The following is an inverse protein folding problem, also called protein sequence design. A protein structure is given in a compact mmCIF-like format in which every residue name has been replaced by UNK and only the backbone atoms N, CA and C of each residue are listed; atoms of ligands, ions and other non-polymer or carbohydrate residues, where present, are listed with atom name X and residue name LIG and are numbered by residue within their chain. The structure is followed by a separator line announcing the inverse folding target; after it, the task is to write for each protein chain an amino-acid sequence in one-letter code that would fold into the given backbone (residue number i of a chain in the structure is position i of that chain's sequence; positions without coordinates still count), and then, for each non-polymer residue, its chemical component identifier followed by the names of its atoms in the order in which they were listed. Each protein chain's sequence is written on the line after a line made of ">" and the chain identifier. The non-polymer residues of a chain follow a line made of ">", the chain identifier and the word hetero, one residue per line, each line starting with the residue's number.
data_IF_417808160628
#
_entry.id   IF_417808160628
#
_cell.length_a   1.000
_cell.length_b   1.000
_cell.length_c   1.000
_cell.angle_alpha   90.00
_cell.angle_beta   90.00
_cell.angle_gamma   90.00
#
_symmetry.space_group_name_H-M   'P 1'
#
loop_
_entity.id
_entity.type
_entity.pdbx_description
1 polymer ?
#
# COMPACT_ATOMS: atom_id res chain seq x y z
N UNK A 1 12.88 -12.17 -40.32
CA UNK A 1 12.36 -10.76 -39.40
C UNK A 1 11.28 -11.16 -38.91
N UNK A 2 11.30 -12.20 -38.00
CA UNK A 2 9.65 -12.57 -37.43
C UNK A 2 9.96 -12.68 -35.97
N UNK A 3 10.98 -12.25 -35.59
CA UNK A 3 11.13 -12.44 -34.11
C UNK A 3 10.79 -10.72 -33.31
N UNK A 4 10.74 -9.72 -34.27
CA UNK A 4 10.80 -8.14 -33.32
C UNK A 4 9.25 -8.25 -33.57
N UNK A 5 8.03 -8.85 -33.80
CA UNK A 5 6.69 -8.17 -33.78
C UNK A 5 6.11 -9.16 -32.21
N UNK A 6 6.82 -10.22 -31.95
CA UNK A 6 6.83 -10.76 -30.90
C UNK A 6 7.19 -9.82 -28.94
N UNK A 7 8.33 -9.33 -29.58
CA UNK A 7 8.85 -8.64 -28.49
C UNK A 7 7.85 -7.60 -28.14
N UNK A 8 7.65 -6.83 -29.11
CA UNK A 8 6.49 -5.07 -29.07
C UNK A 8 5.62 -5.79 -28.49
N UNK A 9 4.82 -7.10 -28.46
CA UNK A 9 3.47 -7.07 -28.20
C UNK A 9 3.85 -7.74 -26.40
N UNK A 10 4.56 -8.16 -26.48
CA UNK A 10 4.62 -8.65 -24.81
C UNK A 10 4.56 -7.00 -23.83
N UNK A 11 5.35 -6.22 -24.43
CA UNK A 11 5.80 -4.61 -23.71
C UNK A 11 4.07 -3.51 -23.23
N UNK A 12 3.71 -4.05 -24.73
CA UNK A 12 2.05 -3.45 -24.39
C UNK A 12 0.93 -3.98 -23.57
N UNK A 13 0.61 -4.94 -23.48
CA UNK A 13 0.00 -5.50 -22.19
C UNK A 13 0.21 -5.65 -20.82
N UNK A 14 1.63 -5.14 -20.67
CA UNK A 14 1.88 -4.63 -19.11
C UNK A 14 1.69 -2.81 -18.86
N UNK A 15 1.80 -2.34 -19.18
CA UNK A 15 1.37 -0.51 -19.47
C UNK A 15 0.35 -0.51 -18.56
N UNK A 16 -0.86 -1.12 -18.80
CA UNK A 16 -1.79 -0.29 -18.39
C UNK A 16 -2.52 -0.27 -17.00
N UNK A 17 -1.40 -1.13 -15.60
CA UNK A 17 -2.39 -1.69 -14.29
C UNK A 17 -1.48 -0.88 -13.27
N UNK A 18 -0.07 0.39 -13.50
CA UNK A 18 0.68 0.83 -12.37
C UNK A 18 1.16 1.84 -12.36
N UNK A 19 0.24 3.16 -11.90
CA UNK A 19 0.81 4.41 -12.37
C UNK A 19 0.45 4.82 -11.24
N UNK A 20 -0.44 5.13 -10.27
CA UNK A 20 -0.34 6.38 -9.25
C UNK A 20 0.19 6.29 -8.53
N UNK A 21 1.37 5.53 -7.94
CA UNK A 21 2.72 6.11 -7.39
C UNK A 21 3.42 6.53 -8.02
N UNK A 22 3.53 6.94 -9.51
CA UNK A 22 4.47 7.50 -9.91
C UNK A 22 3.82 9.09 -10.51
N UNK A 23 2.52 9.49 -10.30
CA UNK A 23 2.27 10.67 -10.62
C UNK A 23 2.07 11.18 -8.98
N UNK A 24 1.60 10.87 -7.93
CA UNK A 24 1.24 11.13 -7.12
C UNK A 24 1.57 10.39 -5.91
N UNK A 25 1.07 11.05 -4.41
CA UNK A 25 1.34 10.15 -3.05
C UNK A 25 -0.04 9.37 -3.09
N UNK A 26 0.46 7.85 -2.96
CA UNK A 26 -0.37 7.27 -2.87
C UNK A 26 -0.48 6.44 -1.36
N UNK A 27 -1.80 5.59 -1.38
CA UNK A 27 -2.06 4.78 0.27
C UNK A 27 -2.80 3.84 0.21
N UNK A 28 -2.67 2.66 0.74
CA UNK A 28 -3.57 1.23 0.27
C UNK A 28 -3.23 0.88 1.67
N UNK A 29 -4.30 -0.83 2.03
CA UNK A 29 -3.59 -1.47 2.47
C UNK A 29 -3.90 -2.78 1.98
N UNK A 30 -3.43 -3.93 2.73
CA UNK A 30 -3.96 -5.07 2.29
C UNK A 30 -4.08 -6.34 3.12
N UNK A 31 -5.17 -7.57 3.27
CA UNK A 31 -5.17 -8.19 4.47
C UNK A 31 -5.31 -9.94 3.91
N UNK A 32 -4.83 -10.88 4.49
CA UNK A 32 -4.55 -12.17 4.14
C UNK A 32 -4.64 -12.73 3.06
N UNK A 33 -3.06 -12.03 2.47
CA UNK A 33 -2.46 -12.13 1.48
C UNK A 33 -0.84 -12.83 2.34
N UNK A 34 0.01 -13.07 1.35
CA UNK A 34 1.51 -13.57 1.67
C UNK A 34 1.85 -12.62 2.76
N UNK A 35 1.31 -11.42 3.36
CA UNK A 35 1.62 -10.58 4.13
C UNK A 35 0.09 -9.77 4.45
N UNK A 36 -0.16 -8.91 6.09
CA UNK A 36 -0.83 -7.78 6.01
C UNK A 36 -0.06 -6.67 5.48
N UNK A 37 -0.42 -5.64 5.19
CA UNK A 37 0.01 -4.33 4.75
C UNK A 37 -0.73 -3.28 5.08
N UNK A 38 -0.20 -2.22 5.43
CA UNK A 38 -0.15 -0.64 4.69
C UNK A 38 0.64 -0.13 4.56
N UNK A 39 0.51 0.75 3.58
CA UNK A 39 2.05 1.66 2.98
C UNK A 39 1.39 2.78 2.05
N UNK A 40 2.28 4.11 2.42
CA UNK A 40 1.97 5.37 1.77
C UNK A 40 3.33 5.38 0.93
N UNK A 41 3.28 5.56 -0.70
CA UNK A 41 4.61 5.92 -1.41
C UNK A 41 4.09 7.03 -2.92
N UNK A 42 5.45 7.50 -3.24
CA UNK A 42 5.61 8.11 -4.07
C UNK A 42 6.32 8.10 -5.14
N UNK A 43 6.94 7.24 -6.07
CA UNK A 43 8.06 6.79 -7.09
C UNK A 43 8.80 7.95 -7.01
N UNK A 44 9.93 8.21 -6.27
CA UNK A 44 11.27 9.07 -6.86
C UNK A 44 11.09 10.51 -6.09
N UNK A 45 10.13 10.77 -5.21
CA UNK A 45 9.64 11.57 -4.32
C UNK A 45 9.61 11.32 -2.53
N UNK A 46 10.37 12.22 -2.00
CA UNK A 46 10.73 12.42 -0.49
C UNK A 46 9.37 12.70 0.18
N UNK A 47 8.88 12.41 1.23
CA UNK A 47 8.19 13.29 1.93
C UNK A 47 8.76 12.65 3.55
N UNK A 48 8.29 13.58 4.49
CA UNK A 48 8.14 13.17 6.17
C UNK A 48 7.17 12.08 5.78
N UNK A 49 7.12 10.99 6.02
CA UNK A 49 5.73 9.97 6.37
C UNK A 49 5.80 9.37 7.27
N UNK A 50 4.55 8.77 7.70
CA UNK A 50 4.16 7.80 8.72
C UNK A 50 2.97 6.59 8.55
N UNK A 51 3.61 5.56 8.67
CA UNK A 51 2.23 4.76 8.46
C UNK A 51 1.68 4.09 9.77
N UNK A 52 0.57 4.21 10.60
CA UNK A 52 0.00 3.62 11.70
C UNK A 52 -0.68 2.44 11.26
N UNK A 53 -0.68 1.00 10.94
CA UNK A 53 -1.44 0.10 10.81
C UNK A 53 -2.09 -0.63 12.34
N UNK A 54 -3.65 -0.74 11.81
CA UNK A 54 -4.10 -1.89 13.61
C UNK A 54 -4.66 -3.08 13.07
N UNK A 55 -4.74 -4.38 13.37
CA UNK A 55 -4.62 -5.10 12.64
C UNK A 55 -5.86 -6.29 13.72
N UNK A 56 -6.46 -6.47 13.34
CA UNK A 56 -7.92 -7.00 14.01
C UNK A 56 -7.89 -8.48 13.31
N UNK A 57 -8.19 -9.61 14.23
CA UNK A 57 -8.92 -10.59 13.41
C UNK A 57 -9.70 -10.89 13.82
N UNK A 58 -10.98 -11.54 12.99
CA UNK A 58 -12.43 -11.93 13.53
C UNK A 58 -13.33 -10.38 14.27
N UNK A 59 -13.12 -9.60 13.89
CA UNK A 59 -12.96 -8.34 14.71
C UNK A 59 -12.73 -8.01 16.15
N UNK A 60 -12.02 -8.57 16.72
CA UNK A 60 -11.21 -8.63 17.79
C UNK A 60 -9.47 -7.76 17.30
N UNK A 61 -9.58 -6.94 18.00
CA UNK A 61 -7.72 -6.00 18.36
C UNK A 61 -6.85 -6.73 18.07
N UNK A 62 -5.91 -7.45 17.52
CA UNK A 62 -4.25 -7.94 17.77
C UNK A 62 -3.36 -7.24 18.56
N UNK A 63 -3.02 -6.43 17.37
CA UNK A 63 -1.87 -4.96 17.95
C UNK A 63 -2.01 -4.21 16.58
N UNK A 64 -1.31 -3.21 16.99
CA UNK A 64 -0.66 -1.77 16.13
C UNK A 64 0.46 -1.87 15.72
N UNK A 65 1.19 -1.40 14.35
CA UNK A 65 2.50 -1.19 14.10
C UNK A 65 2.57 0.15 13.65
N UNK A 66 3.98 0.56 13.81
CA UNK A 66 3.98 1.83 13.43
C UNK A 66 5.24 2.00 12.81
N UNK A 67 5.43 2.90 11.64
CA UNK A 67 6.65 2.79 10.48
C UNK A 67 7.71 3.92 11.27
N UNK A 68 7.33 4.29 12.60
CA UNK A 68 8.27 5.57 12.26
C UNK A 68 7.96 7.06 11.61
N UNK A 69 8.44 8.06 12.44
CA UNK A 69 8.46 8.98 11.23
C UNK A 69 9.88 8.78 10.57
N UNK A 70 9.64 8.99 8.92
CA UNK A 70 10.87 9.38 8.30
C UNK A 70 11.08 10.14 7.06
N UNK A 71 11.62 10.53 6.59
CA UNK A 71 11.75 11.35 4.55
C UNK A 71 12.07 10.08 4.31
N UNK A 72 11.03 9.45 3.63
CA UNK A 72 11.14 8.38 2.57
C UNK A 72 10.31 8.59 1.45
N UNK A 73 10.37 7.92 0.42
CA UNK A 73 9.17 8.00 -0.72
C UNK A 73 8.57 6.77 -0.49
N UNK A 74 8.52 5.96 0.65
CA UNK A 74 7.69 4.81 0.61
C UNK A 74 7.66 4.54 2.80
N UNK A 75 7.01 4.64 2.92
CA UNK A 75 6.27 4.40 4.60
C UNK A 75 5.39 2.81 4.30
N UNK A 76 5.67 1.82 5.07
CA UNK A 76 5.34 0.88 5.05
C UNK A 76 5.26 0.20 6.85
N UNK A 77 3.98 -0.58 6.88
CA UNK A 77 3.84 -1.25 7.59
C UNK A 77 3.53 -2.80 7.28
N UNK A 78 4.42 -3.50 7.39
CA UNK A 78 4.59 -5.15 6.91
C UNK A 78 4.61 -6.23 7.76
N UNK A 79 3.75 -7.09 7.79
CA UNK A 79 3.49 -8.32 8.71
C UNK A 79 3.72 -9.67 8.52
N UNK A 80 4.25 -10.53 7.79
CA UNK A 80 4.58 -11.70 7.78
C UNK A 80 3.61 -12.55 8.65
N UNK A 81 3.42 -13.09 7.94
CA UNK A 81 2.54 -14.71 9.09
C UNK A 81 1.04 -14.39 9.71
N UNK A 82 0.45 -13.20 8.64
CA UNK A 82 -0.94 -13.01 9.25
C UNK A 82 -1.61 -12.99 8.36
N UNK A 83 -1.14 -14.16 7.09
CA UNK A 83 -1.20 -14.46 6.11
C UNK A 83 -1.89 -15.30 4.93
N UNK A 84 -2.84 -16.06 5.67
CA UNK A 84 -3.56 -17.34 5.02
C UNK A 84 -4.96 -16.56 4.75
N UNK A 85 -5.38 -16.88 3.33
CA UNK A 85 -6.51 -15.73 2.43
C UNK A 85 -7.28 -17.06 3.29
N UNK A 86 -8.49 -15.83 3.97
CA UNK A 86 -9.76 -16.31 4.78
C UNK A 86 -9.62 -16.27 6.13
N UNK A 87 -8.23 -15.63 6.98
CA UNK A 87 -8.04 -15.77 8.10
C UNK A 87 -8.65 -15.02 9.20
N UNK A 88 -10.00 -14.26 8.65
CA UNK A 88 -10.05 -13.93 9.10
C UNK A 88 -9.84 -12.42 9.52
N UNK A 89 -8.72 -11.93 8.93
CA UNK A 89 -7.69 -10.50 8.91
C UNK A 89 -8.75 -9.47 8.46
N UNK A 90 -8.60 -8.40 9.47
CA UNK A 90 -8.80 -6.72 9.06
C UNK A 90 -8.01 -6.07 9.63
N UNK A 91 -7.58 -5.06 8.46
CA UNK A 91 -6.65 -4.32 8.80
C UNK A 91 -7.43 -2.73 8.33
N UNK A 92 -7.01 -1.89 9.50
CA UNK A 92 -7.49 -0.75 9.33
C UNK A 92 -6.21 0.68 9.56
N UNK A 93 -5.72 1.55 8.44
CA UNK A 93 -4.44 2.30 8.55
C UNK A 93 -5.05 3.31 8.86
N UNK A 94 -4.12 4.46 9.16
CA UNK A 94 -3.81 6.01 9.33
C UNK A 94 -2.44 5.94 8.45
N UNK A 95 -2.45 6.63 7.54
CA UNK A 95 -1.19 7.69 6.72
C UNK A 95 -1.12 8.79 7.07
N UNK A 96 0.36 9.60 7.35
CA UNK A 96 0.71 10.80 8.10
C UNK A 96 1.56 11.25 7.07
N UNK A 97 1.42 12.74 7.17
CA UNK A 97 2.75 13.52 6.06
C UNK A 97 2.96 14.81 7.63
N UNK A 98 4.17 14.67 7.27
CA UNK A 98 4.69 16.28 8.14
C UNK A 98 5.22 17.03 7.33
N UNK A 99 5.06 18.30 7.36
CA UNK A 99 5.03 19.14 6.61
C UNK A 99 5.63 20.57 7.77
N UNK A 100 6.89 20.91 7.98
CA UNK A 100 7.89 21.36 8.80
C UNK A 100 7.45 20.93 10.34
N UNK A 101 6.77 21.65 11.25
CA UNK A 101 6.46 21.27 12.90
C UNK A 101 5.06 20.54 12.65
N UNK A 102 4.26 20.47 11.47
CA UNK A 102 2.75 20.21 11.51
C UNK A 102 2.43 18.62 10.84
N UNK A 103 1.99 17.88 11.81
CA UNK A 103 1.12 16.28 11.39
C UNK A 103 0.10 16.73 10.29
N UNK A 104 -0.15 16.27 9.56
CA UNK A 104 -1.53 15.84 8.61
C UNK A 104 -1.59 14.53 8.77
N UNK A 105 -2.97 14.06 9.00
CA UNK A 105 -3.58 12.71 8.47
C UNK A 105 -3.91 13.05 6.60
N UNK A 106 -3.12 12.15 5.76
CA UNK A 106 -3.10 12.14 4.37
C UNK A 106 -4.43 11.38 3.98
N UNK A 107 -4.36 10.16 4.70
CA UNK A 107 -5.58 9.54 4.70
C UNK A 107 -6.10 8.24 5.57
N UNK A 108 -6.78 7.46 5.09
CA UNK A 108 -6.97 6.23 6.37
C UNK A 108 -7.86 5.32 5.00
N UNK A 109 -7.01 4.12 5.58
CA UNK A 109 -7.79 2.94 4.59
C UNK A 109 -7.92 1.48 5.53
N UNK A 110 -8.75 0.67 5.07
CA UNK A 110 -9.48 -0.20 5.65
C UNK A 110 -9.23 -1.98 4.40
N UNK A 111 -8.55 -2.81 4.86
CA UNK A 111 -8.74 -4.13 4.05
C UNK A 111 -9.34 -5.43 4.65
N UNK A 112 -10.05 -6.03 4.23
CA UNK A 112 -10.41 -7.25 4.68
C UNK A 112 -10.11 -8.79 3.75
N UNK A 113 -9.48 -7.90 2.48
CA UNK A 113 -9.08 -9.13 1.86
C UNK A 113 -7.66 -8.95 1.16
N UNK A 114 -7.19 -9.67 -0.04
CA UNK A 114 -5.52 -9.63 -0.42
C UNK A 114 -5.94 -8.32 -1.61
N UNK A 115 -6.95 -7.63 -1.95
CA UNK A 115 -7.28 -6.95 -2.93
C UNK A 115 -6.29 -6.00 -2.61
N UNK A 116 -5.46 -5.58 -3.26
CA UNK A 116 -4.79 -3.93 -3.23
C UNK A 116 -5.86 -2.79 -3.47
N UNK A 117 -6.67 -2.29 -2.44
CA UNK A 117 -7.20 -1.05 -3.04
C UNK A 117 -6.49 -0.41 -3.24
N UNK A 118 -5.62 0.02 -3.68
CA UNK A 118 -4.95 1.52 -4.23
C UNK A 118 -5.52 2.39 -5.26
N UNK A 119 -5.62 3.55 -4.91
CA UNK A 119 -6.38 4.83 -6.11
C UNK A 119 -5.84 4.62 -7.59
N UNK A 120 -5.41 3.04 -7.72
CA UNK A 120 -5.50 2.20 -9.28
C UNK A 120 -6.02 2.45 -10.11
N UNK A 121 -7.33 2.27 -9.66
CA UNK A 121 -8.82 1.84 -10.71
C UNK A 121 -9.93 1.90 -10.51
N UNK A 122 -10.13 3.43 -9.27
CA UNK A 122 -11.80 3.92 -9.76
C UNK A 122 -11.52 4.63 -11.11
N UNK A 123 -12.01 3.90 -12.15
CA UNK A 123 -12.58 4.62 -13.29
C UNK A 123 -14.06 4.22 -13.43
#
# INVERSE_FOLDING_TARGET
>A
MKLIKYILLIGIVFSCYANAGFKELTIHSRANCANNESITWHYNHTYNLLTVSDHLRNGQFQHRLAAGWETTWRSANVHWGEASPGAGWHVQAGHYMKVGYTEYRIGFTTADDCNIYDGWWDV
#
